data_IF_972318560193
#
_entry.id   IF_972318560193
#
_cell.length_a   1.000
_cell.length_b   1.000
_cell.length_c   1.000
_cell.angle_alpha   90.00
_cell.angle_beta   90.00
_cell.angle_gamma   90.00
#
_symmetry.space_group_name_H-M   'P 1'
#
loop_
_entity.id
_entity.type
_entity.pdbx_description
1 polymer ?
#
# COMPACT_ATOMS: atom_id res chain seq x y z
N UNK A 1 -37.26 3.36 -65.01
CA UNK A 1 -37.22 5.28 -64.91
C UNK A 1 -36.40 5.12 -63.38
N UNK A 2 -35.21 5.21 -63.50
CA UNK A 2 -34.44 4.69 -62.23
C UNK A 2 -34.10 6.61 -61.22
N UNK A 3 -34.71 6.45 -60.41
CA UNK A 3 -34.51 7.15 -59.54
C UNK A 3 -32.89 6.80 -58.08
N UNK A 4 -32.52 7.60 -58.78
CA UNK A 4 -30.60 7.41 -58.10
C UNK A 4 -30.85 7.99 -56.65
N UNK A 5 -31.06 6.81 -55.32
CA UNK A 5 -30.71 7.51 -54.65
C UNK A 5 -29.38 8.33 -53.98
N UNK A 6 -29.52 9.40 -54.12
CA UNK A 6 -27.91 10.09 -53.51
C UNK A 6 -27.89 9.93 -52.20
N UNK A 7 -26.75 9.60 -51.84
CA UNK A 7 -25.87 9.19 -50.56
C UNK A 7 -25.68 10.30 -49.34
N UNK A 8 -25.24 10.52 -48.50
CA UNK A 8 -25.34 11.06 -47.47
C UNK A 8 -24.18 11.72 -47.12
N UNK A 9 -23.71 12.57 -48.06
CA UNK A 9 -22.27 13.00 -48.31
C UNK A 9 -22.40 14.37 -47.41
N UNK A 10 -23.24 14.85 -47.03
CA UNK A 10 -23.22 16.05 -45.67
C UNK A 10 -23.09 15.39 -44.62
N UNK A 11 -23.71 13.94 -43.83
CA UNK A 11 -24.35 14.22 -42.71
C UNK A 11 -22.22 13.21 -41.70
N UNK A 12 -21.60 12.61 -43.15
CA UNK A 12 -20.37 12.14 -42.84
C UNK A 12 -19.23 13.22 -42.27
N UNK A 13 -19.52 14.29 -43.30
CA UNK A 13 -18.39 15.54 -43.25
C UNK A 13 -18.58 15.97 -41.75
N UNK A 14 -19.96 16.53 -41.20
CA UNK A 14 -19.68 16.55 -39.90
C UNK A 14 -19.54 15.85 -38.59
N UNK A 15 -19.57 14.64 -38.54
CA UNK A 15 -19.17 13.95 -37.75
C UNK A 15 -17.79 13.49 -37.58
N UNK A 16 -16.61 13.88 -38.84
CA UNK A 16 -15.30 13.49 -38.90
C UNK A 16 -14.83 14.80 -38.82
N UNK A 17 -15.75 16.29 -38.81
CA UNK A 17 -15.20 17.42 -38.25
C UNK A 17 -15.36 17.14 -36.73
N UNK A 18 -15.89 16.81 -36.07
CA UNK A 18 -16.53 16.72 -34.87
C UNK A 18 -15.09 15.93 -34.06
N UNK A 19 -14.94 14.72 -34.83
CA UNK A 19 -14.04 14.15 -33.78
C UNK A 19 -12.44 14.84 -34.25
N UNK A 20 -12.28 15.07 -35.48
CA UNK A 20 -11.05 15.96 -35.22
C UNK A 20 -11.33 17.03 -34.28
N UNK A 21 -12.19 17.91 -33.91
CA UNK A 21 -11.97 18.74 -33.31
C UNK A 21 -11.66 17.79 -31.37
N UNK A 22 -12.55 16.85 -31.22
CA UNK A 22 -12.09 16.02 -29.90
C UNK A 22 -10.94 15.54 -29.99
N UNK A 23 -10.49 15.00 -31.18
CA UNK A 23 -8.62 14.43 -31.31
C UNK A 23 -7.66 15.94 -31.03
N UNK A 24 -8.12 17.01 -31.35
CA UNK A 24 -7.23 18.34 -31.45
C UNK A 24 -7.54 18.70 -30.18
N UNK A 25 -8.38 18.55 -29.08
CA UNK A 25 -8.76 18.94 -27.70
C UNK A 25 -8.08 17.66 -27.07
N UNK A 26 -7.98 16.39 -27.60
CA UNK A 26 -7.30 15.51 -27.07
C UNK A 26 -5.61 15.99 -27.11
N UNK A 27 -5.23 16.27 -28.03
CA UNK A 27 -3.88 16.56 -28.39
C UNK A 27 -3.75 17.80 -27.58
N UNK A 28 -4.32 18.48 -27.44
CA UNK A 28 -4.09 20.03 -26.77
C UNK A 28 -4.09 19.97 -25.20
N UNK A 29 -4.96 19.52 -24.66
CA UNK A 29 -5.31 19.03 -23.28
C UNK A 29 -3.85 17.79 -22.60
N UNK A 30 -3.19 16.93 -23.54
CA UNK A 30 -1.93 16.54 -23.52
C UNK A 30 -1.15 16.72 -22.81
N UNK A 31 -0.30 17.99 -23.31
CA UNK A 31 1.07 18.99 -22.62
C UNK A 31 0.15 19.39 -21.22
N UNK A 32 -0.75 20.32 -21.30
CA UNK A 32 -1.47 20.55 -19.97
C UNK A 32 -1.74 19.85 -18.89
N UNK A 33 -2.31 18.55 -19.11
CA UNK A 33 -2.31 17.74 -18.05
C UNK A 33 -0.99 17.19 -17.93
N UNK A 34 -0.03 16.81 -18.42
CA UNK A 34 1.37 16.69 -18.00
C UNK A 34 1.89 17.50 -17.51
N UNK A 35 1.94 18.69 -17.49
CA UNK A 35 2.55 19.73 -16.98
C UNK A 35 1.72 19.55 -15.38
N UNK A 36 0.62 19.53 -15.46
CA UNK A 36 -0.31 19.48 -14.37
C UNK A 36 0.59 18.18 -13.32
N UNK A 37 0.32 17.50 -13.94
CA UNK A 37 1.00 15.84 -13.54
C UNK A 37 1.86 16.36 -12.83
N UNK A 38 3.09 16.81 -13.56
CA UNK A 38 4.56 16.85 -13.46
C UNK A 38 4.44 17.81 -12.18
N UNK A 39 4.16 18.80 -12.15
CA UNK A 39 3.80 19.91 -11.07
C UNK A 39 3.50 18.99 -9.86
N UNK A 40 2.49 18.41 -10.19
CA UNK A 40 1.83 17.40 -8.58
C UNK A 40 3.15 16.43 -8.25
N UNK A 41 3.47 15.75 -9.12
CA UNK A 41 4.69 14.71 -8.62
C UNK A 41 5.72 15.42 -8.01
N UNK A 42 6.31 16.62 -9.14
CA UNK A 42 7.40 17.08 -8.14
C UNK A 42 6.43 17.94 -6.62
N UNK A 43 5.49 17.92 -6.43
CA UNK A 43 5.17 18.48 -5.07
C UNK A 43 5.07 17.51 -3.86
N UNK A 44 4.91 15.88 -4.71
CA UNK A 44 4.98 15.07 -3.85
C UNK A 44 6.01 14.39 -3.42
N UNK A 45 7.25 14.76 -4.54
CA UNK A 45 8.23 14.32 -4.05
C UNK A 45 9.37 15.26 -3.04
N UNK A 46 9.01 16.35 -2.81
CA UNK A 46 9.67 17.72 -2.18
C UNK A 46 10.18 16.99 -0.70
N UNK A 47 8.53 16.40 0.21
CA UNK A 47 9.33 16.02 1.58
C UNK A 47 10.03 14.70 1.35
N UNK A 48 10.11 13.90 0.73
CA UNK A 48 11.13 12.78 0.49
C UNK A 48 12.37 13.08 -0.04
N UNK A 49 12.70 14.09 -0.66
CA UNK A 49 13.81 14.58 -1.32
C UNK A 49 14.41 15.36 -0.13
N UNK A 50 13.71 16.24 0.89
CA UNK A 50 14.29 16.86 1.79
C UNK A 50 14.46 15.83 2.96
N UNK A 51 13.84 15.31 3.37
CA UNK A 51 14.45 13.56 3.77
C UNK A 51 15.57 13.30 4.05
N UNK A 52 15.57 12.79 2.37
CA UNK A 52 17.00 12.21 2.21
C UNK A 52 17.88 13.03 2.21
N UNK A 53 17.92 14.57 1.64
CA UNK A 53 18.90 15.27 2.05
C UNK A 53 19.17 15.48 3.24
N UNK A 54 18.37 15.88 4.53
CA UNK A 54 18.62 16.19 5.78
C UNK A 54 18.81 14.92 6.24
N UNK A 55 19.28 13.51 5.77
CA UNK A 55 20.10 13.13 6.27
C UNK A 55 21.44 12.68 7.01
N UNK A 56 21.89 13.54 5.52
CA UNK A 56 23.37 14.08 5.32
C UNK A 56 23.74 14.64 6.41
N UNK A 57 22.72 15.64 6.74
CA UNK A 57 23.47 16.63 7.68
C UNK A 57 23.51 16.13 9.54
N UNK A 58 24.27 17.27 9.88
CA UNK A 58 25.29 17.09 10.75
C UNK A 58 23.70 17.52 11.90
N UNK A 59 24.06 16.50 13.12
CA UNK A 59 22.64 16.72 14.11
C UNK A 59 22.90 18.05 14.51
N UNK A 60 23.80 18.71 14.87
CA UNK A 60 23.86 20.16 15.51
C UNK A 60 23.41 20.93 14.55
N UNK A 61 23.72 21.20 13.16
CA UNK A 61 23.17 21.92 12.26
C UNK A 61 21.53 22.06 11.62
N UNK A 62 20.77 20.70 11.89
CA UNK A 62 19.50 19.94 12.00
C UNK A 62 19.04 20.57 13.39
N UNK A 63 19.63 20.63 14.49
CA UNK A 63 19.22 21.07 15.66
C UNK A 63 18.60 22.37 16.04
N UNK A 64 19.96 23.71 15.20
CA UNK A 64 19.96 24.66 15.07
C UNK A 64 18.94 25.46 13.83
N UNK A 65 18.44 24.71 12.87
CA UNK A 65 17.85 25.02 11.54
C UNK A 65 16.23 24.80 12.15
N UNK A 66 15.78 23.86 13.07
CA UNK A 66 14.45 23.24 13.48
C UNK A 66 14.24 23.94 15.12
N UNK A 67 15.50 24.48 15.52
CA UNK A 67 15.27 25.60 16.52
C UNK A 67 14.38 26.44 16.14
N UNK A 68 14.96 27.14 14.68
CA UNK A 68 14.48 28.51 14.49
C UNK A 68 12.63 28.00 13.51
N UNK A 69 12.39 26.75 13.66
CA UNK A 69 10.75 26.30 13.49
C UNK A 69 9.86 27.15 14.75
N UNK A 70 9.97 27.12 15.55
CA UNK A 70 9.18 28.38 16.69
C UNK A 70 9.56 29.63 16.54
N UNK A 71 10.33 30.23 16.04
CA UNK A 71 11.06 32.12 16.10
C UNK A 71 9.83 32.03 15.25
N UNK A 72 8.43 32.66 15.61
CA UNK A 72 7.45 33.53 15.14
C UNK A 72 7.84 34.97 14.44
N UNK A 73 8.94 35.37 13.69
CA UNK A 73 9.47 36.44 13.09
C UNK A 73 8.29 37.02 11.89
N UNK A 74 7.04 37.04 12.24
CA UNK A 74 6.24 37.05 11.08
C UNK A 74 6.63 37.88 9.49
N UNK A 75 8.32 38.27 9.81
CA UNK A 75 8.90 39.25 8.66
C UNK A 75 9.25 38.04 8.01
N UNK A 76 10.25 36.90 7.94
CA UNK A 76 11.02 36.15 6.87
C UNK A 76 10.27 34.82 7.22
N UNK A 77 10.34 33.75 6.02
CA UNK A 77 10.22 32.59 5.39
C UNK A 77 11.43 32.07 6.39
N UNK A 78 11.58 30.86 6.79
CA UNK A 78 12.39 29.91 7.09
C UNK A 78 13.19 29.54 6.12
N UNK A 79 14.34 29.99 6.48
CA UNK A 79 15.38 29.24 4.97
C UNK A 79 15.52 27.81 4.62
N UNK A 80 15.81 27.28 3.54
CA UNK A 80 15.62 25.96 3.51
C UNK A 80 17.20 25.78 3.07
N UNK A 81 17.62 24.99 3.69
CA UNK A 81 19.33 24.59 3.46
C UNK A 81 19.18 23.57 2.55
N UNK A 82 19.99 24.35 0.92
CA UNK A 82 19.98 23.05 0.51
C UNK A 82 21.22 22.16 0.37
N UNK A 83 22.19 22.62 1.22
CA UNK A 83 23.68 21.80 1.60
C UNK A 83 24.47 21.67 2.66
N UNK A 84 24.46 20.76 2.97
CA UNK A 84 24.92 21.18 4.12
C UNK A 84 26.35 21.65 4.13
N UNK A 85 26.52 22.04 5.53
CA UNK A 85 28.29 22.77 5.95
C UNK A 85 29.61 21.79 5.53
N UNK A 86 28.63 20.58 5.78
CA UNK A 86 29.85 19.04 6.08
C UNK A 86 28.61 18.01 5.42
N UNK A 87 28.56 16.88 4.98
CA UNK A 87 28.52 15.61 4.63
C UNK A 87 28.78 15.18 5.49
N UNK A 88 27.71 14.59 6.44
CA UNK A 88 28.05 13.77 7.34
C UNK A 88 27.08 12.52 7.39
N UNK A 89 27.48 11.00 8.00
CA UNK A 89 26.95 9.79 8.15
C UNK A 89 26.98 9.46 9.33
N UNK A 90 26.76 10.72 10.31
CA UNK A 90 26.83 10.61 11.15
C UNK A 90 25.44 9.96 12.08
N UNK A 91 24.58 9.99 11.53
CA UNK A 91 23.14 9.67 11.67
C UNK A 91 22.65 8.28 11.18
N UNK A 92 23.22 7.63 9.79
CA UNK A 92 23.09 6.60 10.02
C UNK A 92 24.38 5.17 11.14
N UNK A 93 25.12 6.17 11.23
CA UNK A 93 26.05 5.13 12.67
C UNK A 93 25.42 4.89 13.61
N UNK A 94 25.05 6.13 14.53
CA UNK A 94 24.30 6.37 15.59
C UNK A 94 23.14 5.07 15.47
N UNK A 95 21.87 5.15 14.12
CA UNK A 95 20.66 4.25 14.32
C UNK A 95 21.45 3.29 13.54
N UNK A 96 22.38 2.33 13.18
CA UNK A 96 22.73 1.29 12.83
C UNK A 96 24.28 0.61 13.84
N UNK A 97 24.31 1.26 14.53
CA UNK A 97 25.92 1.24 15.34
C UNK A 97 25.49 1.19 16.90
N UNK A 98 25.69 2.70 17.21
CA UNK A 98 25.63 3.12 18.55
C UNK A 98 24.38 2.96 19.46
N UNK A 99 23.45 2.72 18.54
CA UNK A 99 21.74 2.73 19.41
C UNK A 99 21.24 1.40 18.57
N UNK A 100 21.55 0.32 19.30
CA UNK A 100 21.13 -1.04 18.92
C UNK A 100 19.51 -1.54 18.31
N UNK A 101 19.03 -0.54 19.53
CA UNK A 101 17.46 -0.40 20.09
C UNK A 101 16.54 -0.08 18.62
N UNK A 102 17.05 0.37 17.52
CA UNK A 102 16.47 1.14 16.26
C UNK A 102 16.58 -0.39 15.55
N UNK A 103 17.73 -0.56 15.24
CA UNK A 103 18.06 -1.86 14.35
C UNK A 103 16.97 -3.04 14.90
N UNK A 104 17.01 -3.28 15.97
CA UNK A 104 16.14 -4.36 16.22
C UNK A 104 15.05 -3.74 16.11
N UNK A 105 13.99 -2.61 16.51
CA UNK A 105 12.79 -2.38 16.34
C UNK A 105 12.46 -2.46 14.64
N UNK A 106 13.55 -2.14 13.91
CA UNK A 106 13.35 -2.09 12.45
C UNK A 106 13.25 -3.95 12.38
N UNK A 107 13.96 -4.74 12.62
CA UNK A 107 14.24 -6.18 12.38
C UNK A 107 12.58 -6.47 13.17
N UNK A 108 12.38 -6.48 13.92
CA UNK A 108 10.93 -6.29 14.21
C UNK A 108 9.69 -6.19 13.42
N UNK A 109 9.79 -4.68 12.74
CA UNK A 109 9.19 -4.39 11.22
C UNK A 109 9.14 -5.18 10.41
N UNK A 110 9.96 -5.48 10.08
CA UNK A 110 10.52 -6.55 8.97
C UNK A 110 9.76 -8.00 9.51
N UNK A 111 10.22 -8.64 10.63
CA UNK A 111 9.54 -9.90 10.61
C UNK A 111 7.73 -10.05 11.12
N UNK A 112 7.60 -8.88 11.46
CA UNK A 112 5.90 -8.65 11.47
C UNK A 112 5.76 -8.68 10.02
N UNK A 113 6.04 -7.71 9.19
CA UNK A 113 5.69 -7.19 7.78
C UNK A 113 5.71 -9.12 7.28
N UNK A 114 6.41 -9.68 7.11
CA UNK A 114 7.18 -11.05 6.48
C UNK A 114 6.01 -11.82 6.96
N UNK A 115 5.23 -11.83 8.09
CA UNK A 115 4.77 -13.03 8.49
C UNK A 115 3.89 -13.01 8.48
N UNK A 116 3.12 -11.70 8.50
CA UNK A 116 1.47 -11.47 7.92
C UNK A 116 1.64 -11.71 6.37
N UNK A 117 2.19 -11.08 5.91
CA UNK A 117 2.51 -11.45 4.30
C UNK A 117 2.33 -12.30 3.75
N UNK A 118 3.10 -13.92 4.81
CA UNK A 118 3.01 -14.99 4.33
C UNK A 118 1.92 -16.03 4.88
N UNK A 119 1.28 -15.21 6.19
CA UNK A 119 -0.03 -15.80 6.42
C UNK A 119 -0.56 -15.38 5.66
N UNK A 120 -0.89 -14.34 4.94
CA UNK A 120 -2.01 -13.34 4.15
C UNK A 120 -1.85 -14.24 2.83
N UNK A 121 -1.15 -14.79 2.30
CA UNK A 121 -0.59 -14.89 0.65
C UNK A 121 -0.81 -16.37 1.08
N UNK A 122 -1.26 -17.12 1.89
CA UNK A 122 -1.67 -18.90 2.44
C UNK A 122 -3.70 -18.76 2.47
N UNK A 123 -3.55 -18.14 3.48
CA UNK A 123 -4.76 -18.00 3.80
C UNK A 123 -6.35 -17.15 2.62
N UNK A 124 -6.10 -16.00 2.28
CA UNK A 124 -6.29 -14.93 2.06
C UNK A 124 -6.95 -15.61 0.30
N UNK A 125 -5.85 -16.25 -0.58
CA UNK A 125 -6.63 -16.39 -2.21
C UNK A 125 -7.21 -17.65 -1.72
N UNK A 126 -6.73 -18.28 -0.72
CA UNK A 126 -7.81 -19.74 -0.55
C UNK A 126 -9.12 -19.37 -0.25
N UNK A 127 -9.68 -18.52 0.82
CA UNK A 127 -10.28 -18.24 0.99
C UNK A 127 -11.43 -17.75 0.26
N UNK A 128 -10.59 -16.65 -0.85
CA UNK A 128 -11.49 -15.88 -2.07
C UNK A 128 -12.01 -16.66 -2.63
N UNK A 129 -11.05 -18.03 -3.13
CA UNK A 129 -11.29 -19.02 -4.15
C UNK A 129 -12.16 -19.95 -4.08
N UNK A 130 -12.52 -20.15 -2.71
CA UNK A 130 -13.37 -21.18 -1.75
C UNK A 130 -15.02 -20.31 -2.15
N UNK A 131 -14.90 -19.04 -1.41
CA UNK A 131 -16.09 -18.21 -1.24
C UNK A 131 -16.47 -17.38 -2.86
N UNK A 132 -15.43 -17.52 -3.68
CA UNK A 132 -16.01 -16.97 -5.34
C UNK A 132 -16.63 -17.98 -6.20
N UNK A 133 -15.77 -19.64 -6.14
CA UNK A 133 -15.80 -20.66 -7.04
C UNK A 133 -17.44 -21.94 -6.49
N UNK A 134 -17.11 -21.75 -5.23
CA UNK A 134 -18.11 -22.92 -4.44
C UNK A 134 -19.29 -22.42 -4.07
N UNK A 135 -20.27 -23.45 -4.45
CA UNK A 135 -21.22 -23.11 -4.19
C UNK A 135 -21.44 -24.11 -2.85
N UNK A 136 -22.08 -23.47 -1.58
CA UNK A 136 -22.28 -23.98 -0.44
C UNK A 136 -23.14 -23.24 0.74
N UNK A 137 -23.68 -24.24 1.46
CA UNK A 137 -25.33 -23.12 2.53
C UNK A 137 -24.18 -22.49 3.49
N UNK A 138 -24.66 -21.47 3.33
CA UNK A 138 -24.07 -19.89 4.29
C UNK A 138 -22.82 -18.85 3.91
N UNK A 139 -22.83 -19.51 2.08
CA UNK A 139 -21.25 -18.86 1.42
C UNK A 139 -21.76 -17.17 1.87
N UNK A 140 -22.54 -16.81 0.76
CA UNK A 140 -23.31 -15.98 1.15
C UNK A 140 -23.09 -14.63 1.87
N UNK A 141 -23.78 -15.33 3.40
CA UNK A 141 -23.82 -14.82 4.94
C UNK A 141 -22.14 -15.24 5.28
N UNK A 142 -21.27 -15.88 5.02
CA UNK A 142 -19.71 -15.82 5.33
C UNK A 142 -19.26 -14.54 4.91
N UNK A 143 -19.22 -14.34 3.51
CA UNK A 143 -18.73 -12.73 2.77
C UNK A 143 -19.92 -11.90 3.45
N UNK A 144 -21.04 -11.44 3.58
CA UNK A 144 -21.71 -10.56 4.01
C UNK A 144 -21.17 -10.00 5.64
N UNK A 145 -20.62 -11.22 6.30
CA UNK A 145 -19.88 -10.93 7.67
C UNK A 145 -18.58 -10.19 7.30
N UNK A 146 -18.01 -10.85 6.49
CA UNK A 146 -16.29 -10.06 6.28
C UNK A 146 -17.10 -8.21 5.51
N UNK A 147 -18.07 -8.43 4.45
CA UNK A 147 -18.03 -6.92 4.32
C UNK A 147 -18.45 -5.83 5.53
N UNK A 148 -19.38 -6.98 6.62
CA UNK A 148 -19.22 -5.83 7.97
C UNK A 148 -18.17 -5.47 8.76
N UNK A 149 -17.61 -6.61 8.99
CA UNK A 149 -15.82 -6.31 9.44
C UNK A 149 -15.42 -5.37 8.65
N UNK A 150 -15.22 -5.22 7.46
CA UNK A 150 -14.37 -4.65 6.80
C UNK A 150 -15.07 -2.68 6.82
N UNK A 151 -15.70 -2.40 7.23
CA UNK A 151 -16.23 -1.41 7.62
C UNK A 151 -16.22 -1.23 8.83
N UNK A 152 -16.02 -1.89 9.72
CA UNK A 152 -15.71 -1.62 11.58
C UNK A 152 -14.47 -1.16 11.04
N UNK A 153 -14.08 0.26 12.30
CA UNK A 153 -12.93 1.00 12.24
C UNK A 153 -12.30 0.05 13.50
N UNK A 154 -11.00 0.24 13.45
CA UNK A 154 -9.93 -0.64 14.59
C UNK A 154 -10.57 -0.36 16.22
N UNK A 155 -10.60 1.04 16.58
CA UNK A 155 -11.13 1.38 17.39
C UNK A 155 -12.46 0.78 18.11
N UNK A 156 -13.61 0.54 17.33
CA UNK A 156 -14.46 -0.50 17.49
C UNK A 156 -13.83 -1.69 18.24
N UNK A 157 -13.29 -2.31 17.46
CA UNK A 157 -12.86 -3.80 17.14
C UNK A 157 -11.24 -3.85 18.53
N UNK A 158 -10.82 -3.21 18.64
CA UNK A 158 -10.07 -3.13 19.93
C UNK A 158 -10.00 -3.93 21.28
N UNK A 159 -11.36 -3.44 21.83
CA UNK A 159 -11.87 -3.79 22.86
C UNK A 159 -11.95 -5.11 22.76
N UNK A 160 -12.80 -5.76 21.84
CA UNK A 160 -13.21 -7.58 21.79
C UNK A 160 -11.49 -7.77 21.76
N UNK A 161 -10.71 -7.87 20.94
CA UNK A 161 -9.75 -8.23 20.21
C UNK A 161 -8.73 -8.49 21.31
N UNK A 162 -8.43 -7.69 22.63
CA UNK A 162 -8.16 -7.40 23.71
C UNK A 162 -8.48 -8.48 24.49
N UNK A 163 -9.62 -8.51 24.54
CA UNK A 163 -10.19 -9.07 25.73
C UNK A 163 -9.87 -10.82 24.94
N UNK A 164 -10.10 -11.16 24.14
CA UNK A 164 -9.87 -12.57 23.32
C UNK A 164 -8.37 -13.12 23.46
N UNK A 165 -7.41 -11.54 22.95
CA UNK A 165 -6.17 -12.11 23.00
C UNK A 165 -5.41 -12.41 24.23
N UNK A 166 -6.30 -11.99 25.31
CA UNK A 166 -6.07 -12.16 27.03
C UNK A 166 -6.83 -13.73 27.54
N UNK A 167 -7.76 -13.93 26.68
CA UNK A 167 -8.40 -14.97 27.04
C UNK A 167 -7.60 -16.58 26.39
N UNK A 168 -7.10 -16.16 25.38
CA UNK A 168 -6.46 -16.93 24.89
C UNK A 168 -4.89 -17.21 25.07
N UNK A 169 -4.38 -16.46 25.97
CA UNK A 169 -3.05 -16.05 26.59
C UNK A 169 -2.08 -16.01 25.65
N UNK A 170 -2.58 -14.96 24.52
CA UNK A 170 -1.70 -14.46 23.15
C UNK A 170 -1.04 -13.39 23.41
N UNK A 171 -1.64 -12.49 24.19
CA UNK A 171 -1.46 -10.60 24.64
C UNK A 171 0.08 -10.59 25.57
N UNK A 172 0.38 -9.63 24.74
CA UNK A 172 2.21 -9.34 24.88
C UNK A 172 2.96 -10.49 24.09
N UNK A 173 2.01 -11.15 23.33
CA UNK A 173 3.42 -12.20 22.55
C UNK A 173 3.28 -11.03 21.25
N UNK A 174 4.66 -11.80 20.03
CA UNK A 174 4.12 -11.31 18.47
C UNK A 174 2.94 -11.94 17.93
N UNK A 175 2.36 -13.22 18.35
CA UNK A 175 1.49 -13.35 18.01
C UNK A 175 -0.19 -12.70 18.09
N UNK A 176 -0.36 -11.48 18.84
CA UNK A 176 -1.05 -11.06 19.24
C UNK A 176 -1.20 -9.99 18.03
N UNK A 177 0.04 -9.71 17.59
CA UNK A 177 -0.31 -8.91 16.44
C UNK A 177 -0.61 -9.70 14.88
N UNK A 178 0.42 -10.97 14.96
CA UNK A 178 0.55 -11.70 13.50
C UNK A 178 -0.56 -12.06 13.40
N UNK A 179 -1.40 -13.32 14.12
CA UNK A 179 -2.62 -14.01 14.05
C UNK A 179 -3.64 -12.80 13.53
N UNK A 180 -3.79 -11.67 13.76
CA UNK A 180 -5.35 -11.19 13.96
C UNK A 180 -4.95 -10.49 12.22
N UNK A 181 -4.16 -10.06 12.04
CA UNK A 181 -3.56 -9.05 10.61
C UNK A 181 -3.70 -10.42 9.53
N UNK A 182 -3.04 -11.27 9.44
CA UNK A 182 -3.51 -12.67 8.70
C UNK A 182 -4.60 -12.69 8.01
N UNK A 183 -5.95 -12.36 9.08
CA UNK A 183 -6.91 -12.57 8.01
C UNK A 183 -7.13 -10.59 8.02
N UNK A 184 -7.47 -10.32 6.50
CA UNK A 184 -7.62 -9.02 6.23
C UNK A 184 -9.26 -9.37 5.49
N UNK A 185 -9.88 -8.50 6.05
CA UNK A 185 -11.54 -8.50 5.38
C UNK A 185 -11.08 -7.83 4.18
N UNK A 186 -10.47 -6.97 4.00
CA UNK A 186 -10.21 -6.04 2.88
C UNK A 186 -9.99 -6.28 1.76
N UNK A 187 -8.36 -7.34 2.00
CA UNK A 187 -7.81 -8.22 0.78
C UNK A 187 -8.57 -9.29 0.74
N UNK A 188 -9.12 -9.84 1.06
CA UNK A 188 -10.29 -11.25 0.86
C UNK A 188 -11.23 -10.80 0.21
N UNK A 189 -11.69 -9.39 0.33
CA UNK A 189 -12.72 -8.91 -0.18
C UNK A 189 -12.10 -8.83 -1.65
N UNK A 190 -10.81 -7.72 -2.25
CA UNK A 190 -10.34 -7.30 -3.32
C UNK A 190 -10.11 -8.79 -4.47
N UNK A 191 -9.65 -9.84 -3.61
CA UNK A 191 -9.16 -10.95 -4.41
C UNK A 191 -10.27 -11.94 -4.76
N UNK A 192 -11.29 -11.90 -4.03
CA UNK A 192 -12.98 -12.72 -4.11
C UNK A 192 -13.41 -11.72 -5.35
N UNK A 193 -13.25 -10.19 -5.40
CA UNK A 193 -14.38 -9.31 -6.36
C UNK A 193 -13.52 -9.78 -8.07
N UNK A 194 -12.21 -9.93 -7.87
CA UNK A 194 -11.44 -10.07 -9.20
C UNK A 194 -11.48 -11.46 -9.25
N UNK A 195 -11.18 -13.01 -8.58
CA UNK A 195 -11.65 -13.90 -8.48
C UNK A 195 -13.30 -14.22 -9.54
N UNK A 196 -13.82 -13.67 -8.79
CA UNK A 196 -15.48 -13.44 -9.22
C UNK A 196 -15.95 -12.77 -11.10
N UNK A 197 -14.89 -11.94 -11.06
CA UNK A 197 -14.80 -11.58 -12.45
C UNK A 197 -14.09 -12.11 -13.51
N UNK A 198 -13.52 -13.33 -13.52
CA UNK A 198 -12.68 -14.71 -14.62
C UNK A 198 -13.63 -15.92 -14.46
N UNK A 199 -14.04 -15.54 -15.91
CA UNK A 199 -15.28 -16.80 -16.36
C UNK A 199 -15.00 -17.85 -15.85
N UNK A 200 -16.07 -19.20 -15.40
CA UNK A 200 -16.07 -20.06 -14.92
C UNK A 200 -15.57 -21.09 -16.71
N UNK A 201 -15.61 -20.57 -18.15
CA UNK A 201 -15.19 -21.33 -18.74
C UNK A 201 -13.81 -22.03 -18.74
N UNK A 202 -12.89 -21.06 -18.10
CA UNK A 202 -11.51 -21.06 -17.80
C UNK A 202 -11.02 -22.34 -17.00
N UNK A 203 -11.88 -22.44 -15.64
CA UNK A 203 -11.72 -23.40 -14.70
C UNK A 203 -12.74 -25.08 -15.28
N UNK A 204 -13.34 -24.66 -16.24
CA UNK A 204 -14.28 -25.28 -16.66
C UNK A 204 -13.05 -26.24 -17.84
N UNK A 205 -12.49 -25.93 -18.52
CA UNK A 205 -11.54 -26.26 -19.50
C UNK A 205 -10.72 -27.02 -18.62
N UNK A 206 -10.24 -26.82 -17.83
CA UNK A 206 -9.36 -27.47 -16.72
C UNK A 206 -9.14 -28.76 -16.13
N UNK A 207 -10.75 -28.62 -15.51
CA UNK A 207 -11.21 -29.75 -14.98
C UNK A 207 -11.74 -31.20 -15.94
N UNK A 208 -12.08 -30.29 -17.34
CA UNK A 208 -12.16 -31.44 -18.62
C UNK A 208 -11.25 -32.32 -18.86
N UNK A 209 -9.38 -31.23 -18.64
CA UNK A 209 -8.23 -31.86 -18.79
C UNK A 209 -7.76 -32.69 -17.39
N UNK A 210 -9.04 -33.02 -16.61
CA UNK A 210 -8.54 -33.77 -15.60
C UNK A 210 -8.09 -33.14 -14.37
N UNK A 211 -7.98 -31.61 -13.81
CA UNK A 211 -7.51 -31.18 -13.14
C UNK A 211 -8.40 -31.01 -11.98
N UNK A 212 -8.21 -31.43 -10.80
CA UNK A 212 -9.20 -31.40 -9.92
C UNK A 212 -9.29 -29.99 -9.40
N UNK A 213 -10.36 -29.47 -8.55
CA UNK A 213 -10.40 -27.98 -7.63
C UNK A 213 -8.83 -27.45 -6.94
N UNK A 214 -8.41 -27.90 -6.35
CA UNK A 214 -7.06 -27.71 -5.78
C UNK A 214 -5.96 -27.15 -6.87
N UNK A 215 -6.03 -28.55 -7.93
CA UNK A 215 -4.69 -28.44 -8.98
C UNK A 215 -5.63 -26.67 -9.83
N UNK A 216 -6.92 -26.95 -10.16
CA UNK A 216 -6.92 -25.51 -11.01
C UNK A 216 -6.84 -24.37 -10.21
N UNK A 217 -6.99 -24.51 -8.55
CA UNK A 217 -6.83 -23.47 -7.92
C UNK A 217 -4.80 -22.66 -8.13
N UNK A 218 -4.05 -23.90 -8.19
CA UNK A 218 -2.67 -23.52 -7.95
C UNK A 218 -1.98 -22.99 -9.62
N UNK A 219 -2.68 -23.94 -10.59
CA UNK A 219 -2.59 -24.35 -11.70
C UNK A 219 -2.82 -23.14 -12.65
N UNK A 220 -4.70 -22.21 -12.55
CA UNK A 220 -5.35 -21.79 -13.48
C UNK A 220 -5.37 -20.60 -12.85
N UNK A 221 -5.82 -20.66 -11.13
CA UNK A 221 -6.56 -19.17 -10.36
C UNK A 221 -5.22 -18.31 -9.92
N UNK A 222 -4.26 -19.00 -9.57
CA UNK A 222 -3.32 -17.87 -9.12
C UNK A 222 -2.37 -17.59 -9.94
N UNK A 223 -2.07 -18.25 -11.14
CA UNK A 223 -1.15 -17.37 -12.12
C UNK A 223 -1.93 -16.30 -12.77
N UNK A 224 -3.43 -16.16 -13.04
CA UNK A 224 -4.36 -15.15 -13.47
C UNK A 224 -5.13 -14.04 -12.34
N UNK A 225 -4.59 -14.41 -11.45
CA UNK A 225 -4.66 -13.53 -10.44
C UNK A 225 -3.71 -12.80 -10.02
N UNK A 226 -2.31 -12.83 -10.69
CA UNK A 226 -1.28 -12.40 -9.93
C UNK A 226 -1.34 -11.19 -10.39
N UNK A 227 -1.96 -10.23 -10.85
CA UNK A 227 -1.87 -9.07 -10.69
C UNK A 227 -2.31 -8.44 -9.48
N UNK A 228 -3.67 -9.03 -9.08
CA UNK A 228 -4.37 -8.69 -7.68
C UNK A 228 -4.05 -9.10 -6.71
N UNK A 229 -3.39 -10.02 -6.29
CA UNK A 229 -2.26 -10.58 -5.63
C UNK A 229 -1.28 -9.96 -4.85
N UNK A 230 -0.50 -9.39 -6.32
CA UNK A 230 0.78 -8.74 -6.12
C UNK A 230 0.23 -7.73 -5.89
N UNK A 231 -0.69 -6.56 -6.16
CA UNK A 231 -1.25 -5.66 -5.58
C UNK A 231 -1.81 -5.44 -4.03
N UNK A 232 -2.53 -6.86 -4.07
CA UNK A 232 -2.90 -6.70 -2.60
C UNK A 232 -1.65 -7.27 -1.29
N UNK A 233 -0.48 -7.59 -1.95
CA UNK A 233 0.28 -7.96 -0.76
C UNK A 233 1.04 -6.64 -1.11
N UNK A 234 1.39 -5.52 -2.27
CA UNK A 234 2.12 -4.32 -1.89
C UNK A 234 1.47 -3.37 -0.72
N UNK A 235 -0.32 -3.75 -0.51
CA UNK A 235 -0.49 -2.83 0.10
C UNK A 235 -0.81 -3.12 1.31
N UNK A 236 -0.44 -4.53 1.89
CA UNK A 236 -0.85 -5.38 3.12
C UNK A 236 0.70 -5.09 3.78
N UNK A 237 1.48 -5.25 2.60
CA UNK A 237 2.88 -4.41 3.02
C UNK A 237 3.10 -3.40 3.76
N UNK A 238 2.83 -2.32 2.94
CA UNK A 238 1.93 -1.04 3.48
C UNK A 238 1.72 -0.51 4.86
N UNK A 239 0.63 -1.38 4.97
CA UNK A 239 -0.37 -1.26 6.08
C UNK A 239 0.79 -2.30 7.39
N UNK A 240 0.86 -3.14 7.43
CA UNK A 240 1.92 -3.80 7.65
C UNK A 240 3.37 -3.37 8.50
N UNK A 241 3.73 -2.65 7.48
CA UNK A 241 5.11 -1.97 7.52
C UNK A 241 4.72 -0.48 8.61
N UNK A 242 3.96 0.11 8.10
CA UNK A 242 3.36 1.37 9.19
C UNK A 242 2.66 1.12 10.55
N UNK A 243 2.17 -0.14 10.99
CA UNK A 243 0.98 -0.39 11.56
C UNK A 243 1.69 0.16 13.33
N UNK A 244 0.62 1.12 13.63
CA UNK A 244 1.53 1.61 15.30
C UNK A 244 -0.09 1.17 16.62
N UNK A 245 -1.48 1.24 15.96
CA UNK A 245 -2.16 0.90 16.82
C UNK A 245 -2.52 -0.35 17.58
N UNK A 246 -1.93 -1.05 16.57
CA UNK A 246 -2.07 -2.71 17.09
C UNK A 246 -1.06 -3.05 18.33
N UNK A 247 0.51 -2.90 17.86
CA UNK A 247 1.12 -3.25 18.48
C UNK A 247 1.25 -2.32 20.12
N UNK A 248 0.96 -0.87 20.20
CA UNK A 248 0.25 0.07 21.14
C UNK A 248 0.01 -0.94 22.35
N UNK A 249 -0.93 -1.37 21.60
CA UNK A 249 -2.34 -1.99 22.88
C UNK A 249 -1.67 -3.64 23.22
N UNK A 250 -1.30 -4.19 22.15
CA UNK A 250 -1.09 -5.78 22.17
C UNK A 250 -0.19 -6.00 22.98
N UNK A 251 1.04 -4.98 22.79
CA UNK A 251 2.44 -5.25 23.48
C UNK A 251 2.71 -4.48 24.33
N UNK A 252 2.80 -5.19 25.95
CA UNK A 252 3.87 -3.75 27.05
C UNK A 252 5.27 -3.38 26.61
N UNK A 253 5.95 -4.18 26.40
CA UNK A 253 7.83 -4.32 25.83
C UNK A 253 8.03 -3.12 24.71
N UNK A 254 8.60 -2.08 24.85
CA UNK A 254 8.79 -1.41 23.87
C UNK A 254 9.70 -2.45 22.70
N UNK A 255 10.57 -2.86 23.19
CA UNK A 255 11.58 -3.88 22.44
C UNK A 255 11.11 -4.92 21.52
N UNK A 256 9.80 -4.88 21.97
CA UNK A 256 8.86 -5.97 20.85
C UNK A 256 8.14 -5.44 19.88
N UNK A 257 8.15 -3.88 19.88
CA UNK A 257 7.42 -3.24 19.13
C UNK A 257 7.96 -2.97 17.80
N UNK A 258 7.36 -2.49 16.37
CA UNK A 258 7.96 -2.33 15.24
C UNK A 258 8.34 -1.02 15.49
N UNK A 259 9.51 -0.23 14.65
CA UNK A 259 10.09 0.71 14.07
C UNK A 259 8.92 1.96 14.32
N UNK A 260 7.99 1.64 13.69
CA UNK A 260 6.75 2.82 13.12
C UNK A 260 6.28 3.07 14.67
N UNK A 261 6.09 2.43 15.64
CA UNK A 261 5.38 2.87 17.00
C UNK A 261 6.18 3.77 17.64
N UNK A 262 7.31 3.93 17.63
CA UNK A 262 8.68 4.85 17.87
C UNK A 262 8.98 5.80 17.26
N UNK A 263 8.73 5.77 16.29
CA UNK A 263 8.67 7.11 15.25
C UNK A 263 7.15 7.86 15.17
N UNK A 264 6.56 7.31 15.68
CA UNK A 264 4.99 7.86 15.85
C UNK A 264 5.50 8.17 17.58
N UNK A 265 5.79 7.98 18.75
CA UNK A 265 6.54 8.66 19.88
C UNK A 265 7.38 9.83 19.70
N UNK A 266 8.21 9.53 18.50
CA UNK A 266 9.30 10.43 18.98
C UNK A 266 8.85 11.76 18.64
N UNK A 267 9.64 12.58 19.93
CA UNK A 267 9.04 14.83 20.43
C UNK A 267 9.80 15.19 19.19
N UNK A 268 9.67 16.33 19.00
CA UNK A 268 10.77 17.44 18.52
C UNK A 268 12.42 16.96 18.37
N UNK A 269 12.38 17.11 19.97
CA UNK A 269 13.71 16.91 20.39
C UNK A 269 14.87 16.01 20.56
N UNK A 270 14.08 15.08 19.76
CA UNK A 270 15.03 13.81 19.46
C UNK A 270 15.01 13.47 17.85
N UNK A 271 15.57 15.28 17.15
CA UNK A 271 15.57 15.07 15.73
C UNK A 271 16.92 14.97 14.98
N UNK A 272 17.68 14.65 15.95
CA UNK A 272 19.33 14.36 15.19
C UNK A 272 19.66 13.10 14.57
N UNK A 273 18.33 11.96 14.30
CA UNK A 273 18.30 11.00 14.06
C UNK A 273 17.27 10.95 12.96
N UNK A 274 16.19 11.80 12.89
CA UNK A 274 14.45 10.93 12.30
C UNK A 274 14.97 11.41 10.81
N UNK A 275 15.34 12.18 10.24
CA UNK A 275 15.83 11.97 8.75
C UNK A 275 16.12 10.68 8.25
N UNK A 276 17.41 10.36 8.89
CA UNK A 276 18.28 9.10 8.02
C UNK A 276 17.39 7.76 8.93
N UNK A 277 16.54 7.69 10.19
CA UNK A 277 15.66 6.97 10.53
C UNK A 277 14.61 7.11 9.45
N UNK A 278 13.83 8.14 9.32
CA UNK A 278 12.62 8.22 8.13
C UNK A 278 13.36 8.24 6.64
N UNK A 279 14.65 7.83 6.53
CA UNK A 279 15.24 7.82 4.94
C UNK A 279 15.18 6.43 4.81
N UNK A 280 16.08 5.46 5.83
CA UNK A 280 16.39 4.00 6.18
C UNK A 280 14.76 2.98 5.77
N UNK A 281 13.85 3.69 6.78
CA UNK A 281 12.67 2.70 6.78
C UNK A 281 11.24 3.56 5.59
N UNK A 282 11.73 4.39 4.52
CA UNK A 282 11.48 4.59 3.61
C UNK A 282 11.60 3.61 2.32
N UNK A 283 13.12 3.17 2.47
CA UNK A 283 13.45 2.32 1.79
C UNK A 283 12.99 1.05 1.34
N UNK A 284 12.65 0.10 1.93
CA UNK A 284 11.57 -1.64 2.02
C UNK A 284 10.79 -0.54 1.31
N UNK A 285 9.69 0.04 1.86
CA UNK A 285 8.51 0.85 0.79
C UNK A 285 8.51 0.64 -0.15
N UNK A 286 9.62 1.55 -0.79
CA UNK A 286 10.20 1.73 -2.20
C UNK A 286 10.48 0.54 -3.51
N UNK A 287 10.88 -0.37 -2.21
CA UNK A 287 11.70 -1.61 -3.22
C UNK A 287 10.72 -2.32 -3.41
N UNK A 288 9.18 -2.89 -2.11
CA UNK A 288 8.31 -3.58 -2.52
C UNK A 288 7.40 -2.83 -3.62
N UNK A 289 7.27 -1.35 -3.22
CA UNK A 289 6.48 -0.84 -4.36
C UNK A 289 6.92 -0.52 -6.34
N UNK A 290 8.20 -0.73 -6.77
CA UNK A 290 9.03 -0.63 -7.95
C UNK A 290 8.98 -2.35 -8.09
N UNK A 291 8.67 -3.33 -7.13
CA UNK A 291 8.49 -4.69 -7.17
C UNK A 291 7.26 -4.85 -8.25
N UNK A 292 6.32 -4.85 -7.23
CA UNK A 292 4.42 -4.77 -7.64
C UNK A 292 4.54 -3.55 -8.79
N UNK A 293 4.76 -3.02 -8.79
CA UNK A 293 4.05 -1.53 -9.95
C UNK A 293 3.41 -1.98 -10.94
N UNK A 294 4.10 -2.93 -11.35
CA UNK A 294 3.36 -3.67 -12.55
C UNK A 294 2.11 -4.20 -12.68
N UNK A 295 2.35 -5.00 -11.25
CA UNK A 295 0.82 -6.03 -10.90
C UNK A 295 -0.75 -4.81 -10.44
N UNK A 296 0.29 -3.74 -9.91
CA UNK A 296 -0.91 -2.71 -9.35
C UNK A 296 -1.40 -1.93 -10.56
N UNK A 297 -0.13 -1.66 -11.25
CA UNK A 297 -1.28 -0.63 -12.80
C UNK A 297 -2.28 -1.89 -13.30
N UNK A 298 -1.45 -2.91 -13.36
CA UNK A 298 -2.63 -4.30 -14.21
C UNK A 298 -3.74 -4.41 -13.56
N UNK A 299 -3.30 -4.70 -11.91
CA UNK A 299 -4.50 -4.68 -11.00
C UNK A 299 -5.58 -3.46 -11.22
N UNK A 300 -5.19 -2.50 -11.46
CA UNK A 300 -6.28 -1.07 -11.49
C UNK A 300 -6.91 -1.53 -13.02
N UNK A 301 -6.45 -1.48 -14.05
CA UNK A 301 -6.69 -1.30 -15.21
C UNK A 301 -7.82 -3.05 -15.56
N UNK A 302 -7.56 -4.09 -15.10
CA UNK A 302 -8.79 -4.76 -15.44
C UNK A 302 -9.54 -4.95 -14.67
N UNK A 303 -10.00 -3.91 -13.05
CA UNK A 303 -10.89 -3.45 -12.92
C UNK A 303 -11.66 -2.63 -13.55
N UNK A 304 -11.31 -2.01 -14.50
CA UNK A 304 -11.96 -0.43 -15.40
C UNK A 304 -12.51 -1.37 -16.77
N UNK A 305 -12.17 -2.46 -17.57
CA UNK A 305 -12.29 -3.31 -18.51
C UNK A 305 -14.05 -3.89 -17.86
N UNK A 306 -14.88 -3.78 -17.33
CA UNK A 306 -16.17 -4.52 -16.46
C UNK A 306 -17.56 -2.96 -17.22
#
# INVERSE_FOLDING_TARGET
>A
MTKLETTPIGKRRHKRNRIRHLIAQIKRARPLTFVILTIIAVVMLIPIVFTFLYSFFPKSEITTYLAGRNSYDQTKWMDILFSPAQVSLRQYYTILIEEPEYLKLFCNSAMYGAAILLGQAFVIPLTAYALSRFIFRGRDLIFFIVLVLMILPFQVTMAPSVMTLRALGLLNTQWAVILPMIFSPFYLFLIRQFMVGIPNEIIEAGQMDGAGSLRCFFHVMIPVCRPIIGAAAALSFADSWNMVEQPLVYLNKQSMQPLSVMFNQMSTESTGIAFAGAALYLLPMLLVYIYFQDDILLGVQLSELK
#
